data_IF_562106359270
#
_entry.id   IF_562106359270
#
_cell.length_a   1.000
_cell.length_b   1.000
_cell.length_c   1.000
_cell.angle_alpha   90.00
_cell.angle_beta   90.00
_cell.angle_gamma   90.00
#
_symmetry.space_group_name_H-M   'P 1'
#
loop_
_entity.id
_entity.type
_entity.pdbx_description
1 polymer ?
#
# COMPACT_ATOMS: atom_id res chain seq x y z
N UNK A 1 -17.98 -9.58 8.77
CA UNK A 1 -17.59 -8.25 9.19
C UNK A 1 -17.39 -7.32 10.42
N UNK A 2 -16.27 -6.89 10.65
CA UNK A 2 -16.20 -6.07 11.96
C UNK A 2 -15.73 -4.78 11.73
N UNK A 3 -16.23 -4.01 11.37
CA UNK A 3 -15.88 -2.67 11.11
C UNK A 3 -15.34 -2.50 12.62
N UNK A 4 -13.59 -2.46 12.78
CA UNK A 4 -13.36 -1.76 13.82
C UNK A 4 -12.94 -0.04 13.55
N UNK A 5 -13.89 0.79 13.73
CA UNK A 5 -13.93 1.88 13.38
C UNK A 5 -12.67 2.15 14.87
N UNK A 6 -11.61 3.36 14.35
CA UNK A 6 -10.71 3.98 15.34
C UNK A 6 -11.48 5.22 15.53
N UNK A 7 -11.78 5.32 16.96
CA UNK A 7 -12.64 6.35 17.61
C UNK A 7 -11.41 7.79 17.69
N UNK A 8 -10.85 8.60 17.19
CA UNK A 8 -10.03 10.12 18.13
C UNK A 8 -10.98 10.50 18.75
N UNK A 9 -10.31 10.48 20.14
CA UNK A 9 -11.51 11.27 21.30
C UNK A 9 -9.88 11.96 22.17
N UNK A 10 -10.42 13.19 22.63
CA UNK A 10 -9.14 14.17 23.27
C UNK A 10 -8.55 14.02 24.83
N UNK A 11 -7.47 14.88 24.47
CA UNK A 11 -6.55 14.98 25.54
C UNK A 11 -7.10 15.41 26.68
N UNK A 12 -6.67 15.05 27.80
CA UNK A 12 -6.63 15.41 28.95
C UNK A 12 -6.04 14.46 29.77
N UNK A 13 -4.73 15.11 30.36
CA UNK A 13 -3.59 15.10 31.59
C UNK A 13 -3.59 13.66 32.01
N UNK A 14 -2.81 13.31 32.57
CA UNK A 14 -1.64 13.14 34.00
C UNK A 14 -0.54 12.29 34.03
N UNK A 15 0.75 12.72 34.08
CA UNK A 15 2.47 12.62 34.59
C UNK A 15 2.58 11.58 35.24
N UNK A 16 3.01 10.48 35.13
CA UNK A 16 3.25 9.86 36.09
C UNK A 16 4.86 9.34 35.81
N UNK A 17 6.03 8.97 36.36
CA UNK A 17 7.25 8.70 35.60
C UNK A 17 7.12 7.34 36.14
N UNK A 18 7.14 6.52 35.70
CA UNK A 18 8.26 5.32 35.88
C UNK A 18 9.09 5.18 35.43
N UNK A 19 10.37 4.39 36.17
CA UNK A 19 11.73 4.07 36.14
C UNK A 19 11.89 3.43 34.70
N UNK A 20 12.88 3.58 33.88
CA UNK A 20 13.28 2.93 32.95
C UNK A 20 14.62 1.97 33.40
N UNK A 21 14.14 0.59 33.41
CA UNK A 21 15.52 0.19 33.37
C UNK A 21 16.15 -0.42 32.02
N UNK A 22 17.75 0.55 31.91
CA UNK A 22 18.26 0.20 31.30
C UNK A 22 18.53 -1.02 31.00
N UNK A 23 18.08 -1.37 29.16
CA UNK A 23 18.93 -2.74 28.67
C UNK A 23 20.03 -2.98 28.62
N UNK A 24 21.05 -3.79 28.95
CA UNK A 24 22.46 -3.71 28.84
C UNK A 24 22.14 -4.42 27.03
N UNK A 25 23.20 -4.10 26.46
CA UNK A 25 23.15 -4.09 24.87
C UNK A 25 24.56 -5.19 25.37
N UNK A 26 24.21 -6.46 25.52
CA UNK A 26 25.32 -7.55 25.27
C UNK A 26 26.18 -7.87 23.42
N UNK A 27 27.22 -6.90 23.85
CA UNK A 27 28.10 -7.31 22.67
C UNK A 27 29.32 -8.67 23.59
N UNK A 28 28.92 -9.70 22.45
CA UNK A 28 30.15 -10.91 22.61
C UNK A 28 31.46 -10.60 22.00
N UNK A 29 33.02 -10.49 22.54
CA UNK A 29 33.84 -10.65 21.59
C UNK A 29 34.15 -12.11 21.05
N UNK A 30 34.48 -12.06 20.00
CA UNK A 30 34.72 -13.08 18.68
C UNK A 30 36.07 -13.75 19.08
N UNK A 31 36.27 -15.47 20.05
CA UNK A 31 37.09 -15.43 20.27
C UNK A 31 37.94 -16.55 19.26
N UNK A 32 39.07 -17.02 19.62
CA UNK A 32 39.79 -17.66 18.07
C UNK A 32 39.74 -19.05 18.68
N UNK A 33 38.95 -20.07 17.57
CA UNK A 33 38.70 -21.31 17.75
C UNK A 33 40.07 -22.02 17.06
N UNK A 34 40.81 -23.24 17.31
CA UNK A 34 41.73 -23.90 16.41
C UNK A 34 40.90 -25.19 16.09
N UNK A 35 41.43 -25.79 14.75
CA UNK A 35 41.04 -26.84 14.19
C UNK A 35 40.95 -28.42 14.27
N UNK A 36 39.62 -28.19 14.55
CA UNK A 36 39.21 -29.96 14.74
C UNK A 36 38.70 -31.02 13.43
N UNK A 37 39.42 -31.62 13.57
CA UNK A 37 39.50 -32.73 11.90
C UNK A 37 38.27 -33.29 11.82
N UNK A 38 37.80 -33.64 10.21
CA UNK A 38 36.76 -34.03 9.63
C UNK A 38 37.05 -35.36 9.55
N UNK A 39 35.69 -36.01 10.14
CA UNK A 39 35.44 -37.39 9.18
C UNK A 39 34.61 -37.29 8.21
N UNK A 40 34.84 -38.29 6.96
CA UNK A 40 33.76 -38.18 5.68
C UNK A 40 32.50 -38.73 5.99
N UNK A 41 31.69 -38.00 5.76
CA UNK A 41 29.83 -38.35 5.65
C UNK A 41 29.91 -38.39 4.12
N UNK A 42 29.67 -39.04 3.57
CA UNK A 42 29.13 -39.69 2.02
C UNK A 42 27.98 -38.55 1.34
N UNK A 43 28.19 -38.39 0.50
CA UNK A 43 27.44 -37.48 -0.15
C UNK A 43 26.62 -38.79 -1.39
N UNK A 44 25.23 -39.01 -1.14
CA UNK A 44 24.41 -39.96 -2.16
C UNK A 44 24.49 -38.76 -3.36
N UNK A 45 25.56 -39.01 -4.42
CA UNK A 45 24.97 -38.56 -5.68
C UNK A 45 23.72 -39.53 -6.85
N UNK A 46 22.86 -38.58 -7.19
CA UNK A 46 21.98 -39.32 -8.01
C UNK A 46 21.81 -38.53 -9.30
N UNK A 47 22.81 -38.88 -10.13
CA UNK A 47 23.04 -38.08 -11.57
C UNK A 47 22.45 -38.92 -12.66
N UNK A 48 21.51 -37.98 -13.13
CA UNK A 48 21.53 -38.48 -15.01
C UNK A 48 20.07 -39.55 -15.25
N UNK A 49 19.42 -38.78 -15.90
CA UNK A 49 18.62 -39.56 -16.95
C UNK A 49 17.70 -38.20 -17.76
N UNK A 50 18.56 -38.12 -18.77
CA UNK A 50 18.19 -37.72 -20.43
C UNK A 50 17.70 -36.36 -20.42
N UNK A 51 18.73 -35.92 -21.58
CA UNK A 51 18.38 -34.57 -22.08
C UNK A 51 16.88 -34.88 -23.42
N UNK A 52 15.67 -34.07 -23.69
CA UNK A 52 15.48 -33.53 -24.78
C UNK A 52 15.28 -32.19 -25.08
N UNK A 53 15.93 -31.68 -26.07
CA UNK A 53 16.00 -30.26 -25.99
C UNK A 53 14.80 -30.06 -27.05
N UNK A 54 13.69 -28.80 -25.78
CA UNK A 54 13.60 -27.94 -26.42
C UNK A 54 13.58 -26.36 -26.01
N UNK A 55 14.48 -25.35 -27.26
CA UNK A 55 14.67 -24.02 -26.82
C UNK A 55 13.13 -23.76 -26.20
N UNK A 56 12.92 -23.44 -24.62
CA UNK A 56 12.24 -22.45 -24.43
C UNK A 56 13.20 -21.35 -24.24
N UNK A 57 12.53 -20.24 -25.44
CA UNK A 57 13.08 -18.95 -25.47
C UNK A 57 12.91 -18.20 -24.21
N UNK A 58 14.07 -17.51 -23.69
CA UNK A 58 13.70 -16.99 -22.58
C UNK A 58 12.37 -16.30 -22.13
N UNK A 59 12.11 -16.44 -21.05
CA UNK A 59 10.72 -15.69 -21.15
C UNK A 59 10.70 -13.75 -21.49
N UNK A 60 9.86 -13.47 -22.48
CA UNK A 60 10.25 -12.05 -23.15
C UNK A 60 10.18 -11.12 -21.72
N UNK A 61 10.84 -10.52 -21.52
CA UNK A 61 10.89 -9.32 -20.38
C UNK A 61 9.66 -8.71 -20.69
N UNK A 62 8.69 -8.61 -19.38
CA UNK A 62 7.53 -8.77 -19.45
C UNK A 62 7.53 -7.19 -19.91
N UNK A 63 6.26 -6.98 -21.15
CA UNK A 63 5.95 -5.64 -21.51
C UNK A 63 5.91 -5.13 -20.35
N UNK A 64 6.87 -3.96 -20.19
CA UNK A 64 6.57 -2.52 -19.48
C UNK A 64 5.17 -1.57 -20.35
N UNK A 65 4.12 -1.86 -19.37
CA UNK A 65 2.84 -1.40 -19.35
C UNK A 65 3.13 -0.09 -19.54
N UNK A 66 2.34 0.28 -20.66
CA UNK A 66 2.41 2.26 -20.43
C UNK A 66 0.61 2.44 -20.77
N UNK A 67 0.49 2.76 -20.17
CA UNK A 67 -0.98 3.65 -20.37
C UNK A 67 -1.24 5.21 -19.74
N UNK A 68 -2.35 5.76 -20.42
CA UNK A 68 -2.69 7.07 -19.64
C UNK A 68 -3.09 6.82 -17.66
N UNK A 69 -2.48 7.87 -17.35
CA UNK A 69 -3.00 7.86 -15.79
C UNK A 69 -2.95 9.49 -14.70
N UNK A 70 -4.30 9.29 -14.80
CA UNK A 70 -4.75 10.87 -14.35
C UNK A 70 -4.45 10.40 -12.70
N UNK A 71 -4.06 11.51 -11.83
CA UNK A 71 -3.93 11.47 -10.57
C UNK A 71 -4.47 12.73 -9.85
N UNK A 72 -5.61 12.41 -9.08
CA UNK A 72 -6.44 13.66 -8.46
C UNK A 72 -5.94 13.34 -6.82
N UNK A 73 -5.52 14.16 -5.77
CA UNK A 73 -5.16 15.47 -5.95
C UNK A 73 -3.51 15.79 -6.45
N UNK A 74 -3.21 15.70 -7.13
CA UNK A 74 -1.57 15.77 -7.63
C UNK A 74 -1.25 16.99 -6.16
N UNK A 75 -1.99 17.93 -5.88
CA UNK A 75 -2.06 18.66 -4.73
C UNK A 75 -1.58 18.22 -3.41
N UNK A 76 -2.15 17.27 -2.85
CA UNK A 76 -1.49 16.90 -2.11
C UNK A 76 -0.86 15.80 -2.37
N UNK A 77 -0.31 15.58 -0.84
CA UNK A 77 1.50 14.62 -0.18
C UNK A 77 1.00 13.50 -1.38
N UNK A 78 0.10 12.91 -0.92
CA UNK A 78 -0.13 11.88 -1.44
C UNK A 78 0.00 11.14 -2.57
N UNK A 79 -0.83 12.23 -3.44
CA UNK A 79 -1.42 12.33 -4.81
C UNK A 79 0.01 12.63 -5.90
N UNK A 80 0.60 13.76 -5.29
CA UNK A 80 2.29 13.62 -5.33
C UNK A 80 2.91 12.80 -5.74
N UNK A 81 3.15 11.68 -4.56
CA UNK A 81 4.13 10.67 -4.50
C UNK A 81 3.87 9.63 -5.54
N UNK A 82 2.66 9.62 -5.59
CA UNK A 82 1.62 8.59 -6.62
C UNK A 82 1.79 8.68 -8.09
N UNK A 83 2.23 10.14 -8.38
CA UNK A 83 2.27 10.47 -9.77
C UNK A 83 3.70 10.44 -10.21
N UNK A 84 4.99 10.35 -9.19
CA UNK A 84 6.10 10.07 -9.09
C UNK A 84 6.43 9.23 -9.29
N UNK A 85 5.51 7.90 -8.73
CA UNK A 85 5.97 6.73 -8.82
C UNK A 85 5.49 5.93 -10.39
N UNK A 86 4.16 6.64 -10.55
CA UNK A 86 3.69 6.51 -11.85
C UNK A 86 4.61 6.61 -13.28
N UNK A 87 5.05 7.87 -12.93
CA UNK A 87 6.35 8.49 -13.81
C UNK A 87 7.65 7.38 -14.19
N UNK A 88 8.03 7.03 -12.61
CA UNK A 88 8.86 6.19 -12.79
C UNK A 88 8.70 4.47 -13.18
N UNK A 89 7.59 4.63 -12.93
CA UNK A 89 6.85 3.19 -13.77
C UNK A 89 6.91 3.22 -15.07
N UNK A 90 6.86 4.25 -15.53
CA UNK A 90 6.75 4.06 -17.10
C UNK A 90 5.07 4.61 -17.70
N UNK A 91 4.05 4.84 -16.53
CA UNK A 91 3.09 5.09 -17.26
C UNK A 91 3.23 6.84 -17.63
N UNK A 92 1.87 7.27 -18.62
CA UNK A 92 2.01 8.15 -18.88
C UNK A 92 1.26 8.98 -18.04
N UNK A 93 1.39 10.25 -17.49
CA UNK A 93 0.89 11.25 -16.62
C UNK A 93 -0.05 12.00 -17.68
N UNK A 94 -1.46 11.81 -17.19
CA UNK A 94 -1.73 12.91 -17.73
C UNK A 94 -1.96 14.52 -16.95
N UNK A 95 -1.86 15.13 -18.06
CA UNK A 95 -1.40 16.92 -17.46
C UNK A 95 -2.88 17.62 -17.22
N UNK A 96 -3.18 16.74 -16.19
CA UNK A 96 -4.65 17.43 -15.50
C UNK A 96 -4.64 16.64 -13.92
N UNK A 97 -5.60 17.51 -12.89
CA UNK A 97 -5.53 16.79 -11.93
C UNK A 97 -6.39 18.19 -11.23
N UNK A 98 -7.64 17.60 -10.44
CA UNK A 98 -8.31 18.33 -9.80
C UNK A 98 -8.05 18.65 -8.49
N UNK A 99 -8.64 19.68 -7.90
CA UNK A 99 -8.12 20.60 -6.29
C UNK A 99 -9.01 21.82 -6.23
N UNK A 100 -9.55 21.65 -4.68
CA UNK A 100 -10.21 22.78 -4.48
C UNK A 100 -9.12 23.89 -4.01
N UNK A 101 -7.69 23.34 -3.69
CA UNK A 101 -6.76 24.15 -3.16
C UNK A 101 -6.03 24.57 -4.31
N UNK A 102 -5.95 26.19 -4.89
CA UNK A 102 -5.41 26.83 -5.82
C UNK A 102 -3.76 26.59 -5.72
N UNK A 103 -3.81 26.81 -6.40
CA UNK A 103 -1.44 26.80 -6.64
C UNK A 103 -1.41 27.34 -7.66
N UNK A 104 0.25 28.52 -7.09
CA UNK A 104 0.54 29.03 -7.96
C UNK A 104 0.58 28.89 -9.27
N UNK A 105 0.35 29.50 -10.20
CA UNK A 105 -0.11 29.70 -11.80
C UNK A 105 -1.06 28.46 -12.26
N UNK A 106 -1.70 27.79 -11.49
CA UNK A 106 -2.68 27.08 -11.55
C UNK A 106 -2.07 25.75 -12.04
N UNK A 107 -0.98 25.92 -12.19
CA UNK A 107 -0.17 24.22 -12.51
C UNK A 107 1.01 23.85 -11.07
N UNK A 108 1.44 22.82 -11.10
CA UNK A 108 2.34 21.89 -10.63
C UNK A 108 3.34 21.20 -11.69
N UNK A 109 4.40 21.31 -11.35
CA UNK A 109 5.90 20.44 -11.94
C UNK A 109 5.70 19.40 -11.03
N UNK A 110 5.61 17.85 -11.91
CA UNK A 110 6.10 16.56 -11.15
C UNK A 110 7.10 16.21 -12.37
N UNK A 111 7.97 15.74 -11.94
CA UNK A 111 9.06 15.61 -12.80
C UNK A 111 8.91 16.16 -13.94
N UNK A 112 9.28 15.69 -15.27
CA UNK A 112 9.06 16.59 -16.66
C UNK A 112 7.85 16.96 -17.21
N UNK A 113 6.64 16.92 -16.54
CA UNK A 113 5.41 16.90 -16.48
C UNK A 113 4.18 18.10 -15.66
N UNK A 114 4.04 19.26 -16.68
CA UNK A 114 3.38 20.35 -15.88
C UNK A 114 2.16 19.67 -15.39
N UNK A 115 1.32 20.06 -14.55
CA UNK A 115 -0.04 19.16 -14.52
C UNK A 115 -0.69 20.25 -13.97
N UNK A 116 -2.05 20.75 -14.75
CA UNK A 116 -2.71 21.79 -14.46
C UNK A 116 -3.62 21.23 -13.41
N UNK A 117 -4.09 22.53 -12.93
CA UNK A 117 -5.14 22.15 -11.44
C UNK A 117 -6.38 22.99 -12.07
N UNK A 118 -7.22 21.96 -12.18
CA UNK A 118 -8.51 22.43 -12.16
C UNK A 118 -9.18 22.16 -10.53
N UNK A 119 -10.33 23.29 -10.55
CA UNK A 119 -11.68 23.58 -10.24
C UNK A 119 -12.28 21.85 -10.00
N UNK A 120 -12.70 21.40 -8.64
CA UNK A 120 -13.82 20.08 -8.96
C UNK A 120 -15.04 20.55 -9.50
N UNK A 121 -15.72 21.72 -9.41
CA UNK A 121 -16.57 22.26 -10.53
C UNK A 121 -16.86 21.94 -12.00
N UNK A 122 -15.01 21.89 -12.27
CA UNK A 122 -15.14 21.65 -13.33
C UNK A 122 -14.65 20.52 -14.07
N UNK A 123 -14.72 19.29 -13.17
CA UNK A 123 -14.23 18.09 -13.10
C UNK A 123 -15.04 17.74 -14.73
N UNK A 124 -16.34 17.39 -14.92
CA UNK A 124 -17.06 16.66 -15.32
C UNK A 124 -16.72 16.73 -16.77
N UNK A 125 -16.45 18.53 -17.00
CA UNK A 125 -16.90 18.69 -18.40
C UNK A 125 -15.39 18.58 -18.93
N UNK A 126 -14.43 18.93 -18.24
CA UNK A 126 -12.91 18.45 -18.65
C UNK A 126 -12.37 17.07 -18.86
N UNK A 127 -12.98 16.37 -17.83
CA UNK A 127 -13.22 14.80 -17.90
C UNK A 127 -13.74 14.16 -19.19
N UNK A 128 -14.92 14.64 -19.61
CA UNK A 128 -15.38 14.26 -20.93
C UNK A 128 -14.55 14.54 -22.23
N UNK A 129 -13.77 15.50 -22.09
CA UNK A 129 -12.73 15.97 -22.87
C UNK A 129 -11.83 15.01 -23.02
N UNK A 130 -10.81 15.01 -21.88
CA UNK A 130 -9.74 14.60 -21.80
C UNK A 130 -10.14 12.56 -22.07
N UNK A 131 -11.21 12.36 -21.99
CA UNK A 131 -11.49 10.84 -21.79
C UNK A 131 -11.39 10.25 -23.45
N UNK A 132 -11.57 11.64 -23.92
CA UNK A 132 -11.52 11.26 -26.05
C UNK A 132 -9.89 11.12 -26.51
N UNK A 133 -9.16 11.89 -25.69
CA UNK A 133 -7.41 12.16 -26.09
C UNK A 133 -7.05 11.07 -25.45
N UNK A 134 -7.58 10.67 -24.09
CA UNK A 134 -6.75 9.13 -23.56
C UNK A 134 -8.30 8.02 -23.15
N UNK A 135 -8.36 7.01 -24.21
CA UNK A 135 -9.52 6.19 -24.22
C UNK A 135 -8.98 5.19 -22.49
N UNK A 136 -7.76 4.85 -23.01
CA UNK A 136 -7.63 3.65 -22.02
C UNK A 136 -6.98 4.20 -20.60
N UNK A 137 -7.32 5.58 -19.90
CA UNK A 137 -7.13 6.29 -18.91
C UNK A 137 -7.44 5.49 -17.82
N UNK A 138 -6.92 5.01 -16.73
CA UNK A 138 -7.13 4.93 -15.37
C UNK A 138 -7.00 6.49 -14.50
N UNK A 139 -7.77 6.68 -13.92
CA UNK A 139 -7.88 8.02 -12.33
C UNK A 139 -7.20 7.56 -11.35
N UNK A 140 -6.98 7.91 -10.77
CA UNK A 140 -6.61 7.60 -9.32
C UNK A 140 -7.05 8.80 -8.31
N UNK A 141 -7.32 8.71 -7.29
CA UNK A 141 -8.11 9.10 -6.17
C UNK A 141 -7.63 8.90 -5.00
N UNK A 142 -6.93 10.37 -4.47
CA UNK A 142 -6.41 10.43 -3.23
C UNK A 142 -6.62 12.00 -2.97
N UNK A 143 -7.95 12.49 -2.69
CA UNK A 143 -8.43 13.44 -2.75
C UNK A 143 -9.03 13.63 -0.68
N UNK A 144 -10.27 13.77 -0.05
CA UNK A 144 -10.38 14.35 0.84
C UNK A 144 -11.76 12.93 1.32
N UNK A 145 -12.13 13.06 2.36
CA UNK A 145 -13.42 12.16 2.64
C UNK A 145 -14.17 12.55 2.57
N UNK A 146 -14.83 13.63 2.22
CA UNK A 146 -16.20 14.70 1.97
C UNK A 146 -15.79 14.44 0.37
N UNK A 147 -14.99 14.27 -0.48
CA UNK A 147 -15.37 14.16 -1.82
C UNK A 147 -15.31 12.89 -2.33
N UNK A 148 -15.16 11.87 -1.67
CA UNK A 148 -15.21 10.22 -2.09
C UNK A 148 -16.19 9.68 -2.61
N UNK A 149 -17.38 10.29 -2.13
CA UNK A 149 -18.74 9.65 -3.16
C UNK A 149 -18.95 10.13 -4.47
N UNK A 150 -18.38 11.47 -4.48
CA UNK A 150 -19.06 12.93 -5.30
C UNK A 150 -18.49 12.46 -6.57
N UNK A 151 -16.77 11.52 -6.34
CA UNK A 151 -16.16 11.69 -7.37
C UNK A 151 -16.25 10.13 -8.07
N UNK A 152 -16.82 9.71 -7.08
CA UNK A 152 -16.88 7.81 -7.33
C UNK A 152 -18.12 7.78 -8.25
N UNK A 153 -19.39 8.78 -8.19
CA UNK A 153 -20.43 9.32 -9.14
C UNK A 153 -19.63 9.57 -10.56
N UNK A 154 -19.48 10.45 -10.17
CA UNK A 154 -18.68 11.03 -11.23
C UNK A 154 -17.92 9.87 -12.25
N UNK A 155 -16.88 9.00 -11.72
CA UNK A 155 -15.90 8.28 -12.38
C UNK A 155 -16.67 7.33 -13.07
N UNK A 156 -17.79 7.06 -12.36
CA UNK A 156 -18.75 6.02 -12.58
C UNK A 156 -19.72 6.62 -13.99
N UNK A 157 -20.37 7.66 -13.47
CA UNK A 157 -21.52 8.63 -14.91
C UNK A 157 -20.59 8.67 -16.17
N UNK A 158 -19.34 8.67 -16.29
CA UNK A 158 -18.32 8.67 -17.31
C UNK A 158 -17.65 7.72 -17.81
N UNK A 159 -17.90 6.53 -16.74
CA UNK A 159 -17.54 5.51 -17.69
C UNK A 159 -16.03 5.16 -16.98
N UNK A 160 -15.38 5.97 -16.26
CA UNK A 160 -13.91 5.73 -16.30
C UNK A 160 -13.29 4.89 -15.24
N UNK A 161 -12.62 4.02 -15.36
CA UNK A 161 -11.96 3.18 -14.61
C UNK A 161 -11.16 3.98 -13.64
N UNK A 162 -11.02 3.36 -12.24
CA UNK A 162 -10.74 4.19 -10.95
C UNK A 162 -9.89 2.99 -10.09
N UNK A 163 -8.91 3.88 -9.61
CA UNK A 163 -8.35 3.23 -8.34
C UNK A 163 -8.06 4.24 -7.70
N UNK A 164 -9.37 4.19 -6.12
CA UNK A 164 -9.40 5.06 -4.88
C UNK A 164 -8.86 4.80 -3.93
N UNK A 165 -8.05 5.60 -3.06
CA UNK A 165 -7.24 5.57 -2.37
C UNK A 165 -7.74 6.12 -1.32
N UNK A 166 -8.15 7.42 -1.29
CA UNK A 166 -9.08 7.92 -0.35
C UNK A 166 -9.78 6.98 0.70
N UNK A 167 -9.58 7.49 1.87
CA UNK A 167 -10.13 7.28 3.03
C UNK A 167 -11.21 7.97 3.41
N UNK A 168 -12.25 7.69 4.54
CA UNK A 168 -13.66 8.10 4.61
C UNK A 168 -14.82 7.77 3.70
N UNK A 169 -15.30 8.69 3.48
CA UNK A 169 -16.73 8.87 2.85
C UNK A 169 -17.38 7.50 3.19
N UNK A 170 -18.78 7.43 2.65
CA UNK A 170 -19.57 6.23 2.65
C UNK A 170 -19.04 4.91 2.02
N UNK A 171 -18.62 4.43 2.60
CA UNK A 171 -18.06 3.26 1.85
C UNK A 171 -19.26 2.42 1.43
N UNK A 172 -20.46 2.16 2.38
CA UNK A 172 -21.42 1.69 1.74
C UNK A 172 -21.73 2.00 0.21
N UNK A 173 -22.44 3.36 0.22
CA UNK A 173 -23.03 3.46 -0.73
C UNK A 173 -21.69 3.41 -1.95
N UNK A 174 -20.68 4.09 -1.01
CA UNK A 174 -19.37 4.23 -2.69
C UNK A 174 -19.51 2.88 -3.62
N UNK A 175 -19.45 1.83 -2.79
CA UNK A 175 -19.22 0.41 -3.43
C UNK A 175 -20.59 0.02 -4.00
N UNK A 176 -21.30 0.40 -3.79
CA UNK A 176 -23.13 0.16 -4.66
C UNK A 176 -22.89 0.96 -5.87
N UNK A 177 -22.81 2.02 -5.72
CA UNK A 177 -22.20 3.28 -6.62
C UNK A 177 -21.57 2.37 -7.73
N UNK A 178 -20.36 2.36 -7.60
CA UNK A 178 -19.60 1.53 -8.29
C UNK A 178 -19.85 0.12 -8.85
N UNK A 179 -20.78 -1.08 -8.22
CA UNK A 179 -21.37 -1.97 -8.79
C UNK A 179 -22.65 -1.97 -9.84
N UNK A 180 -23.20 -0.79 -9.16
CA UNK A 180 -24.54 -0.63 -10.08
C UNK A 180 -24.07 -0.06 -11.47
N UNK A 181 -23.11 0.92 -11.85
CA UNK A 181 -22.56 1.25 -12.63
C UNK A 181 -21.72 0.20 -13.54
N UNK A 182 -21.60 -0.67 -13.05
CA UNK A 182 -20.73 -2.03 -13.41
C UNK A 182 -19.44 -1.11 -13.94
N UNK A 183 -18.52 -0.20 -13.55
CA UNK A 183 -17.54 0.20 -13.62
C UNK A 183 -16.07 -0.33 -13.38
N UNK A 184 -15.01 -0.44 -13.82
CA UNK A 184 -13.50 -1.02 -13.15
C UNK A 184 -13.35 -0.31 -12.25
N UNK A 185 -12.76 -0.64 -10.69
CA UNK A 185 -12.75 -0.33 -9.53
C UNK A 185 -11.29 -0.55 -8.86
N UNK A 186 -10.66 0.14 -8.18
CA UNK A 186 -9.59 -0.52 -7.47
C UNK A 186 -10.55 0.28 -6.00
N UNK A 187 -10.75 -0.51 -5.16
CA UNK A 187 -11.27 -0.07 -4.23
C UNK A 187 -10.32 -0.11 -2.25
N UNK A 188 -9.58 0.23 -2.01
CA UNK A 188 -8.86 -0.52 -0.84
C UNK A 188 -8.53 1.02 -0.24
N UNK A 189 -8.75 0.88 1.04
CA UNK A 189 -8.26 2.01 2.42
C UNK A 189 -6.90 1.60 2.42
N UNK A 190 -6.02 0.76 2.48
CA UNK A 190 -4.91 0.45 2.55
C UNK A 190 -4.29 0.34 0.82
N UNK A 191 -3.48 0.77 0.50
CA UNK A 191 -2.80 0.62 -0.46
C UNK A 191 -1.14 0.02 -0.34
N UNK A 192 -0.79 0.03 0.88
CA UNK A 192 0.53 -0.92 1.03
C UNK A 192 0.39 -2.19 1.06
N UNK A 193 0.84 -2.74 -0.22
CA UNK A 193 0.43 -4.11 -0.52
C UNK A 193 1.20 -5.13 0.74
N UNK A 194 2.26 -4.97 1.01
CA UNK A 194 2.79 -5.90 1.68
C UNK A 194 2.29 -5.78 3.32
N UNK A 195 1.69 -4.64 3.68
CA UNK A 195 1.19 -4.21 4.69
C UNK A 195 -0.45 -5.72 4.83
N UNK A 196 -1.17 -4.85 3.69
CA UNK A 196 -2.16 -5.72 3.62
C UNK A 196 -2.24 -7.62 3.40
N UNK A 197 -0.96 -8.01 3.11
CA UNK A 197 -0.74 -9.36 2.63
C UNK A 197 -0.52 -9.85 3.83
N UNK A 198 0.36 -9.45 5.16
CA UNK A 198 0.55 -9.24 6.32
C UNK A 198 -1.06 -9.35 7.03
N UNK A 199 -1.41 -8.36 6.93
CA UNK A 199 -2.82 -8.66 7.77
C UNK A 199 -3.74 -9.85 7.28
N UNK A 200 -3.55 -10.18 5.95
CA UNK A 200 -4.39 -11.02 5.25
C UNK A 200 -3.84 -12.87 6.06
N UNK A 201 -2.24 -12.57 5.93
CA UNK A 201 -1.87 -13.94 6.88
C UNK A 201 -1.89 -13.81 8.02
N UNK A 202 -2.63 -12.86 8.88
CA UNK A 202 -2.89 -12.96 10.27
C UNK A 202 -4.29 -13.51 10.33
N UNK A 203 -5.35 -12.98 9.37
CA UNK A 203 -6.54 -13.02 9.34
C UNK A 203 -6.71 -15.03 9.10
N UNK A 204 -6.11 -15.35 8.48
CA UNK A 204 -6.51 -16.95 7.72
C UNK A 204 -5.84 -17.48 8.72
N UNK A 205 -4.64 -16.77 9.57
CA UNK A 205 -4.08 -17.87 10.63
C UNK A 205 -5.25 -17.86 12.28
N UNK A 206 -6.10 -16.66 11.92
CA UNK A 206 -6.84 -16.45 13.34
C UNK A 206 -8.04 -17.65 13.43
N UNK A 207 -8.32 -17.51 12.24
CA UNK A 207 -9.77 -17.86 11.59
C UNK A 207 -9.41 -19.86 11.33
N UNK A 208 -7.94 -20.24 10.93
CA UNK A 208 -7.80 -21.47 11.29
C UNK A 208 -7.60 -21.97 12.13
N UNK A 209 -7.34 -21.27 13.21
CA UNK A 209 -6.40 -21.57 14.80
C UNK A 209 -7.47 -21.07 15.60
N UNK A 210 -8.14 -21.04 15.99
CA UNK A 210 -9.53 -20.34 16.91
C UNK A 210 -8.81 -20.36 18.26
N UNK A 211 -8.15 -19.71 19.10
CA UNK A 211 -7.54 -19.85 20.63
C UNK A 211 -6.42 -20.26 20.41
N UNK A 212 -5.71 -19.96 19.28
CA UNK A 212 -4.71 -20.72 19.46
C UNK A 212 -3.46 -19.82 20.29
N UNK A 213 -3.76 -18.87 20.51
CA UNK A 213 -3.40 -18.16 21.92
C UNK A 213 -3.77 -17.26 22.82
N UNK A 214 -4.98 -18.77 23.19
CA UNK A 214 -6.09 -18.27 24.11
C UNK A 214 -4.93 -18.07 25.48
N UNK A 215 -5.14 -17.29 26.28
CA UNK A 215 -3.93 -16.41 27.94
C UNK A 215 -2.66 -16.17 27.19
N UNK A 216 -2.48 -15.78 26.10
CA UNK A 216 -1.57 -14.87 26.33
C UNK A 216 -1.96 -13.34 26.18
N UNK A 217 -1.15 -12.83 26.88
CA UNK A 217 -1.27 -11.15 26.47
C UNK A 217 -1.18 -10.55 25.69
N UNK A 218 -1.45 -9.46 24.31
CA UNK A 218 -0.72 -9.06 23.42
C UNK A 218 -1.10 -7.07 24.28
N UNK A 219 0.19 -7.05 23.53
CA UNK A 219 0.25 -5.78 23.67
C UNK A 219 0.40 -4.79 22.76
N UNK A 220 0.09 -3.48 21.78
CA UNK A 220 0.17 -2.99 20.94
C UNK A 220 0.81 -1.65 20.93
N UNK A 221 1.92 -1.30 20.28
CA UNK A 221 2.24 -0.24 21.21
C UNK A 221 2.69 1.01 19.92
N UNK A 222 2.02 1.92 20.06
CA UNK A 222 1.64 3.29 19.04
C UNK A 222 2.13 4.30 19.64
N UNK A 223 3.24 4.41 19.40
CA UNK A 223 4.36 6.06 20.25
C UNK A 223 4.11 6.85 18.58
N UNK A 224 3.64 7.93 19.30
CA UNK A 224 3.31 9.54 18.73
C UNK A 224 3.76 10.42 19.27
N UNK A 225 4.54 10.43 20.36
CA UNK A 225 5.92 11.42 20.84
C UNK A 225 6.77 11.42 19.76
N UNK A 226 7.05 12.68 19.16
CA UNK A 226 8.28 12.38 18.16
C UNK A 226 9.54 12.26 18.86
N UNK A 227 9.75 12.45 20.26
CA UNK A 227 11.61 12.29 20.47
C UNK A 227 11.32 10.95 21.02
N UNK A 228 10.22 9.85 21.17
CA UNK A 228 10.33 8.59 21.73
C UNK A 228 9.87 7.94 20.77
N UNK A 229 9.59 8.73 19.42
CA UNK A 229 9.50 8.11 18.10
C UNK A 229 11.02 8.16 17.39
N UNK A 230 11.83 9.04 17.28
CA UNK A 230 13.38 8.97 17.29
C UNK A 230 14.33 8.06 18.07
N UNK A 231 14.21 8.22 19.78
CA UNK A 231 15.01 7.52 20.82
C UNK A 231 14.65 5.91 21.05
N UNK A 232 13.34 5.47 20.79
CA UNK A 232 12.73 4.22 21.07
C UNK A 232 12.44 3.36 19.76
N UNK A 233 11.89 4.48 19.13
CA UNK A 233 10.82 3.36 17.69
C UNK A 233 12.08 3.09 16.70
N UNK A 234 12.95 4.61 16.26
CA UNK A 234 14.31 4.53 15.83
C UNK A 234 13.58 5.10 14.65
N UNK A 235 12.49 5.47 14.54
CA UNK A 235 11.87 6.73 12.77
C UNK A 235 13.30 7.25 12.67
N UNK A 236 13.59 7.30 11.20
CA UNK A 236 14.53 8.67 10.64
C UNK A 236 13.91 10.22 10.64
N UNK A 237 14.61 11.41 11.36
CA UNK A 237 14.10 12.28 11.72
C UNK A 237 13.28 12.76 10.58
N UNK A 238 14.12 12.47 9.21
CA UNK A 238 12.93 12.87 8.00
C UNK A 238 11.91 12.52 7.81
N UNK A 239 11.27 11.38 8.65
CA UNK A 239 10.24 10.55 8.68
C UNK A 239 9.22 11.02 9.68
N UNK A 240 9.70 11.58 10.38
CA UNK A 240 8.77 11.89 11.71
C UNK A 240 7.35 12.58 11.21
N UNK A 241 7.13 13.68 9.94
CA UNK A 241 5.76 14.08 9.65
C UNK A 241 5.27 13.58 9.06
N UNK A 242 5.57 11.76 9.06
CA UNK A 242 4.61 10.81 7.73
C UNK A 242 5.24 9.86 7.80
N UNK A 243 5.74 8.57 9.13
CA UNK A 243 5.62 7.55 8.98
C UNK A 243 4.34 6.28 9.93
N UNK A 244 4.28 5.22 9.62
CA UNK A 244 3.84 4.40 10.15
C UNK A 244 4.49 2.99 10.80
N UNK A 245 4.72 3.28 12.19
CA UNK A 245 5.63 2.32 12.77
C UNK A 245 4.76 1.21 13.70
N UNK A 246 4.37 0.32 13.15
CA UNK A 246 3.16 -0.70 14.22
C UNK A 246 4.10 -1.54 15.09
N UNK A 247 3.90 -2.39 16.28
CA UNK A 247 4.23 -3.02 16.89
C UNK A 247 3.49 -4.21 18.06
N UNK A 248 3.16 -5.59 17.56
CA UNK A 248 2.71 -6.30 18.47
C UNK A 248 3.20 -7.26 19.19
N UNK A 249 2.92 -7.38 20.03
CA UNK A 249 3.61 -8.24 21.52
C UNK A 249 2.71 -9.22 22.04
N UNK A 250 3.29 -10.30 21.74
CA UNK A 250 2.51 -11.32 22.58
C UNK A 250 3.46 -12.27 23.40
N UNK A 251 2.88 -12.11 24.69
CA UNK A 251 3.44 -12.96 25.89
C UNK A 251 2.78 -14.23 26.42
N UNK A 252 3.59 -15.10 26.71
CA UNK A 252 2.66 -16.45 27.62
C UNK A 252 2.40 -16.28 28.70
N UNK A 253 1.42 -16.82 29.76
CA UNK A 253 1.04 -16.12 30.63
C UNK A 253 2.27 -16.75 32.05
N UNK A 254 3.63 -17.83 31.54
CA UNK A 254 4.14 -17.92 32.15
C UNK A 254 5.65 -17.27 32.01
N UNK A 255 5.17 -16.28 31.27
CA UNK A 255 6.01 -15.26 30.63
C UNK A 255 7.99 -16.04 29.47
N UNK A 256 7.07 -17.27 29.99
CA UNK A 256 8.65 -18.29 29.05
C UNK A 256 8.37 -17.86 27.09
N UNK A 257 7.77 -17.55 27.04
CA UNK A 257 7.60 -17.52 25.01
C UNK A 257 7.08 -15.82 25.05
N UNK A 258 7.85 -15.66 23.85
CA UNK A 258 7.31 -14.30 23.56
C UNK A 258 7.44 -14.12 21.87
N UNK A 259 6.25 -13.71 21.13
CA UNK A 259 6.17 -13.31 19.84
C UNK A 259 5.88 -11.42 19.68
N UNK A 260 6.60 -11.30 18.24
CA UNK A 260 7.03 -9.70 18.20
C UNK A 260 6.92 -9.89 16.63
N UNK A 261 5.80 -9.11 16.06
CA UNK A 261 5.66 -8.52 14.73
C UNK A 261 5.80 -7.11 14.31
N UNK A 262 6.62 -6.47 13.98
CA UNK A 262 6.69 -5.24 13.23
C UNK A 262 6.42 -4.81 12.13
N UNK A 263 5.74 -4.05 11.51
CA UNK A 263 6.46 -3.54 10.16
C UNK A 263 6.09 -1.39 10.29
N UNK A 264 7.51 -1.36 9.57
CA UNK A 264 7.69 0.07 9.81
C UNK A 264 7.84 0.56 8.22
N UNK A 265 6.87 1.95 8.10
CA UNK A 265 6.58 2.33 7.16
C UNK A 265 7.01 4.05 6.73
N UNK A 266 8.19 4.26 6.34
CA UNK A 266 8.94 5.75 6.12
C UNK A 266 8.11 6.32 5.11
N UNK A 267 7.79 7.07 5.28
CA UNK A 267 7.24 8.65 4.16
C UNK A 267 5.83 7.68 3.34
N UNK A 268 5.61 8.14 2.18
CA UNK A 268 4.52 7.32 1.44
C UNK A 268 4.57 6.43 0.34
N UNK A 269 6.54 5.77 -0.18
CA UNK A 269 6.28 4.95 -1.04
C UNK A 269 5.59 3.69 -1.41
N UNK A 270 5.41 3.25 -0.48
CA UNK A 270 4.63 2.07 0.04
C UNK A 270 3.70 1.76 -0.78
N UNK A 271 2.54 2.98 -0.24
CA UNK A 271 0.94 3.16 -0.94
C UNK A 271 1.57 3.52 -1.97
N UNK A 272 2.33 4.66 -2.74
CA UNK A 272 2.31 5.53 -4.20
C UNK A 272 2.83 3.77 -4.87
N UNK A 273 3.82 2.96 -4.68
CA UNK A 273 3.94 2.00 -5.45
C UNK A 273 2.97 0.87 -5.69
N UNK A 274 2.11 0.43 -4.28
CA UNK A 274 0.57 -0.08 -4.38
C UNK A 274 -0.38 0.27 -5.57
N UNK A 275 -0.48 1.55 -4.94
CA UNK A 275 -1.38 2.23 -5.66
C UNK A 275 -0.66 1.93 -7.51
N UNK A 276 0.12 2.60 -7.85
CA UNK A 276 0.70 2.22 -9.26
C UNK A 276 0.56 0.50 -9.67
N UNK A 277 0.29 -0.20 -8.76
CA UNK A 277 0.57 -2.21 -8.58
C UNK A 277 -1.29 -2.00 -9.46
N UNK A 278 -1.76 -1.15 -8.65
CA UNK A 278 -3.30 -1.46 -8.69
C UNK A 278 -4.26 -0.91 -9.96
N UNK A 279 -3.22 0.19 -10.55
CA UNK A 279 -3.34 0.65 -11.88
C UNK A 279 -3.03 0.01 -12.76
N UNK A 280 -1.83 -0.95 -12.87
CA UNK A 280 -1.07 -1.99 -13.54
C UNK A 280 -2.11 -3.09 -13.24
N UNK A 281 -2.68 -3.71 -12.40
CA UNK A 281 -3.90 -4.65 -12.26
C UNK A 281 -5.01 -4.49 -12.77
N UNK A 282 -5.95 -3.35 -12.76
CA UNK A 282 -7.14 -2.67 -13.59
C UNK A 282 -7.03 -2.81 -15.09
N UNK A 283 -5.73 -2.21 -14.94
CA UNK A 283 -5.75 -2.28 -16.92
C UNK A 283 -5.62 -3.29 -17.59
N UNK A 284 -5.14 -4.32 -16.49
CA UNK A 284 -4.52 -5.61 -17.35
C UNK A 284 -6.48 -6.58 -17.03
N UNK A 285 -6.77 -6.25 -15.95
CA UNK A 285 -8.68 -6.59 -16.23
C UNK A 285 -9.65 -6.43 -17.45
N UNK A 286 -8.99 -4.94 -17.37
CA UNK A 286 -10.20 -4.24 -18.27
C UNK A 286 -9.26 -4.63 -19.70
N UNK A 287 -8.39 -4.80 -20.02
CA UNK A 287 -8.00 -5.81 -21.48
C UNK A 287 -8.17 -7.09 -21.92
N UNK A 288 -8.30 -7.76 -20.64
CA UNK A 288 -8.92 -9.19 -20.71
C UNK A 288 -10.49 -9.33 -21.01
N UNK A 289 -10.99 -7.86 -20.62
CA UNK A 289 -12.49 -7.92 -20.22
C UNK A 289 -13.29 -8.85 -18.85
N UNK A 290 -12.46 -9.21 -18.19
CA UNK A 290 -12.63 -9.58 -17.11
C UNK A 290 -14.47 -9.09 -16.84
N UNK A 291 -15.18 -10.38 -16.37
CA UNK A 291 -16.53 -9.96 -16.05
C UNK A 291 -16.74 -9.31 -14.39
N UNK A 292 -15.69 -9.72 -13.25
CA UNK A 292 -15.63 -8.75 -12.55
C UNK A 292 -15.07 -7.08 -12.84
N UNK A 293 -15.91 -6.13 -12.15
CA UNK A 293 -15.16 -5.19 -11.69
C UNK A 293 -15.02 -4.30 -11.36
N UNK A 294 -15.19 -4.43 -9.53
CA UNK A 294 -14.56 -4.25 -8.34
C UNK A 294 -13.62 -5.07 -7.91
N UNK A 295 -12.85 -4.68 -7.32
CA UNK A 295 -11.47 -5.11 -7.05
C UNK A 295 -11.13 -4.33 -5.81
N UNK A 296 -10.38 -4.84 -4.71
CA UNK A 296 -9.32 -4.39 -3.85
C UNK A 296 -8.20 -4.95 -3.39
N UNK A 297 -7.44 -4.71 -2.69
CA UNK A 297 -5.80 -5.20 -2.70
C UNK A 297 -5.41 -6.69 -2.12
N UNK A 298 -6.70 -7.41 -1.91
CA UNK A 298 -6.22 -8.49 -1.82
C UNK A 298 -6.17 -9.31 -3.19
N UNK A 299 -7.62 -8.99 -4.05
CA UNK A 299 -7.08 -8.84 -5.45
C UNK A 299 -6.17 -8.83 -6.48
N UNK A 300 -5.53 -7.44 -6.10
CA UNK A 300 -4.24 -7.04 -6.69
C UNK A 300 -3.23 -8.16 -6.05
N UNK A 301 -3.29 -8.68 -4.45
CA UNK A 301 -2.22 -9.70 -4.36
C UNK A 301 -2.21 -10.87 -4.38
N UNK A 302 -3.22 -11.26 -5.28
CA UNK A 302 -3.55 -12.74 -5.65
C UNK A 302 -2.97 -12.85 -6.82
N UNK A 303 -3.05 -11.85 -8.17
CA UNK A 303 -2.73 -11.29 -9.23
C UNK A 303 -0.35 -11.88 -9.44
N UNK A 304 -0.08 -11.95 -8.31
CA UNK A 304 1.11 -11.59 -8.32
C UNK A 304 1.86 -10.71 -8.58
N UNK A 305 3.16 -10.89 -8.96
CA UNK A 305 4.11 -9.78 -9.02
C UNK A 305 4.39 -8.85 -10.44
N UNK A 306 3.76 -7.84 -10.41
CA UNK A 306 3.79 -6.80 -11.79
C UNK A 306 4.37 -6.13 -12.26
N UNK A 307 5.96 -5.97 -11.20
CA UNK A 307 7.15 -5.43 -11.39
C UNK A 307 7.83 -5.86 -10.67
#
# INVERSE_FOLDING_TARGET
MLSAAFAVHPAAVASQRHSVRQRQQFCAPIGTATPRRRLPVAMLSVTNAVATQSRESAPASPRKLSFPILVNSCTGKMGKSVAEAAVSAGLQLVPVSFSAIEVPDGKLNICDTDIHIHNPSESERILRSIAKDYPDMIVVDYTVPDAVNANAELYCKLGLPFVMGTTGGDRQLLNKTVQDANVYAVISPQMGKQVVAFLAAMEIMAEKFPGAFAGYKLEVNLVRDPEEQLAIVGVPEEHLAGHAFHNYHLTSPDETVSFEFQHNVCGRSIYAEGTVDAAMFLHTKIRSGADKKLYDMIDVLREGNMR
#
